data_IF_645650970427
#
_entry.id   IF_645650970427
#
_cell.length_a   1.000
_cell.length_b   1.000
_cell.length_c   1.000
_cell.angle_alpha   90.00
_cell.angle_beta   90.00
_cell.angle_gamma   90.00
#
_symmetry.space_group_name_H-M   'P 1'
#
loop_
_entity.id
_entity.type
_entity.pdbx_description
1 polymer ?
#
# COMPACT_ATOMS: atom_id res chain seq x y z
N UNK A 1 8.20 -18.91 -22.89
CA UNK A 1 6.81 -19.04 -21.87
C UNK A 1 7.11 -19.41 -20.59
N UNK A 2 6.69 -18.36 -19.58
CA UNK A 2 6.57 -18.47 -18.15
C UNK A 2 6.31 -19.67 -17.64
N UNK A 3 6.30 -20.36 -16.92
CA UNK A 3 5.36 -21.41 -16.53
C UNK A 3 5.13 -21.07 -15.21
N UNK A 4 3.69 -20.84 -15.03
CA UNK A 4 2.81 -20.73 -14.34
C UNK A 4 2.94 -21.67 -13.36
N UNK A 5 2.99 -21.93 -12.21
CA UNK A 5 3.15 -22.85 -10.99
C UNK A 5 2.21 -23.23 -10.55
N UNK A 6 1.31 -23.93 -10.29
CA UNK A 6 0.04 -24.34 -9.46
C UNK A 6 0.74 -24.01 -7.76
N UNK A 7 -0.22 -23.02 -7.18
CA UNK A 7 0.42 -22.58 -5.88
C UNK A 7 -0.49 -23.31 -4.60
N UNK A 8 -0.33 -24.67 -4.45
CA UNK A 8 -1.17 -25.53 -3.80
C UNK A 8 -0.51 -25.41 -2.15
N UNK A 9 0.48 -24.68 -1.72
CA UNK A 9 0.75 -24.74 -0.40
C UNK A 9 1.55 -23.53 -0.12
N UNK A 10 1.45 -22.91 1.46
CA UNK A 10 2.10 -21.56 1.41
C UNK A 10 3.99 -21.94 0.90
N UNK A 11 4.53 -23.11 1.04
CA UNK A 11 6.11 -22.81 1.14
C UNK A 11 5.96 -22.57 -0.82
N UNK A 12 5.16 -23.27 -1.39
CA UNK A 12 5.47 -22.98 -2.68
C UNK A 12 5.06 -20.93 -3.33
N UNK A 13 3.92 -20.64 -2.75
CA UNK A 13 4.13 -19.14 -2.26
C UNK A 13 4.63 -18.41 -1.91
N UNK A 14 5.55 -19.08 -1.10
CA UNK A 14 6.81 -17.84 -0.42
C UNK A 14 7.92 -18.54 -1.68
N UNK A 15 8.52 -19.14 -1.98
CA UNK A 15 9.34 -19.70 -3.12
C UNK A 15 9.20 -18.77 -4.55
N UNK A 16 7.72 -18.33 -4.68
CA UNK A 16 7.02 -17.53 -5.67
C UNK A 16 7.81 -16.45 -5.55
N UNK A 17 7.17 -15.89 -4.28
CA UNK A 17 7.14 -14.38 -3.61
C UNK A 17 8.95 -14.03 -3.65
N UNK A 18 9.14 -14.78 -3.07
CA UNK A 18 10.96 -14.97 -3.18
C UNK A 18 11.47 -14.47 -4.19
N UNK A 19 11.08 -15.46 -5.29
CA UNK A 19 11.63 -14.89 -6.97
C UNK A 19 11.22 -13.84 -7.49
N UNK A 20 9.97 -13.59 -7.03
CA UNK A 20 9.37 -12.04 -7.37
C UNK A 20 10.17 -10.65 -6.50
N UNK A 21 10.39 -10.81 -5.58
CA UNK A 21 11.66 -10.00 -4.64
C UNK A 21 12.63 -10.22 -5.25
N UNK A 22 13.57 -11.04 -5.54
CA UNK A 22 14.87 -11.36 -5.86
C UNK A 22 14.97 -10.69 -8.13
N UNK A 23 13.71 -10.81 -8.27
CA UNK A 23 13.59 -9.76 -9.30
C UNK A 23 13.62 -8.43 -9.26
N UNK A 24 12.76 -7.50 -8.51
CA UNK A 24 12.92 -6.56 -7.74
C UNK A 24 13.78 -5.64 -7.38
N UNK A 25 14.15 -6.77 -6.63
CA UNK A 25 16.15 -5.87 -6.44
C UNK A 25 17.35 -6.24 -7.18
N UNK A 26 16.71 -6.40 -8.45
CA UNK A 26 17.81 -6.03 -9.62
C UNK A 26 17.92 -4.55 -9.95
N UNK A 27 16.21 -4.52 -10.04
CA UNK A 27 16.50 -2.41 -10.31
C UNK A 27 15.55 -1.78 -9.10
N UNK A 28 15.86 -2.41 -7.88
CA UNK A 28 15.41 -1.44 -6.80
C UNK A 28 16.46 -1.47 -5.62
N UNK A 29 17.32 -0.47 -5.77
CA UNK A 29 18.82 -0.73 -5.09
C UNK A 29 18.75 0.06 -3.56
N UNK A 30 17.27 0.17 -2.94
CA UNK A 30 17.25 0.93 -1.92
C UNK A 30 16.41 -0.78 -0.37
N UNK A 31 16.78 0.27 0.37
CA UNK A 31 15.83 -1.07 1.33
C UNK A 31 15.27 -2.11 1.38
N UNK A 32 15.90 -3.56 1.39
CA UNK A 32 15.13 -4.87 1.18
C UNK A 32 13.71 -4.67 1.99
N UNK A 33 13.90 -4.15 3.01
CA UNK A 33 12.27 -4.28 4.06
C UNK A 33 10.88 -3.55 3.69
N UNK A 34 10.97 -2.56 2.05
CA UNK A 34 10.20 -2.07 1.60
C UNK A 34 9.85 -3.00 0.64
N UNK A 35 10.14 -3.68 -0.06
CA UNK A 35 10.22 -4.58 -1.20
C UNK A 35 8.72 -5.90 -0.28
N UNK A 36 9.29 -6.13 0.51
CA UNK A 36 8.16 -6.92 1.84
C UNK A 36 7.16 -6.22 2.19
N UNK A 37 7.13 -4.88 2.48
CA UNK A 37 5.80 -3.93 2.97
C UNK A 37 5.13 -3.69 1.60
N UNK A 38 5.81 -3.99 0.14
CA UNK A 38 4.65 -3.32 -1.03
C UNK A 38 4.20 -4.84 -1.52
N UNK A 39 5.06 -6.19 -1.12
CA UNK A 39 4.37 -7.35 -0.94
C UNK A 39 3.23 -7.95 -0.60
N UNK A 40 3.17 -7.25 0.84
CA UNK A 40 2.60 -7.56 1.98
C UNK A 40 1.04 -6.63 1.59
N UNK A 41 1.06 -5.52 1.70
CA UNK A 41 0.19 -4.80 0.89
C UNK A 41 -0.53 -5.00 -0.39
N UNK A 42 0.19 -5.46 -1.56
CA UNK A 42 -0.38 -6.40 -2.45
C UNK A 42 -1.51 -7.86 -2.00
N UNK A 43 -0.64 -8.85 -1.34
CA UNK A 43 -1.10 -9.67 -0.86
C UNK A 43 -2.17 -9.43 0.03
N UNK A 44 -2.37 -8.58 1.29
CA UNK A 44 -3.39 -8.45 1.98
C UNK A 44 -4.99 -7.76 1.11
N UNK A 45 -4.59 -7.60 -0.14
CA UNK A 45 -5.25 -6.20 -0.86
C UNK A 45 -5.33 -5.11 -0.31
N UNK A 46 -4.56 -4.59 -0.23
CA UNK A 46 -4.49 -3.10 0.57
C UNK A 46 -3.77 -1.95 -0.65
N UNK A 47 -3.57 -0.63 0.42
CA UNK A 47 -2.96 0.26 -0.33
C UNK A 47 -1.94 0.96 0.17
N UNK A 48 -0.74 1.38 -0.46
CA UNK A 48 0.32 1.88 0.23
C UNK A 48 0.78 3.48 -0.05
N UNK A 49 1.09 4.10 1.41
CA UNK A 49 1.49 5.54 0.98
C UNK A 49 2.65 5.75 1.14
N UNK A 50 3.40 6.52 -0.17
CA UNK A 50 5.07 6.20 0.26
C UNK A 50 5.25 8.02 0.44
N UNK A 51 6.22 7.94 1.67
CA UNK A 51 6.34 9.58 2.53
C UNK A 51 8.09 10.12 1.86
N UNK A 52 8.06 10.47 0.51
CA UNK A 52 9.53 10.55 0.48
C UNK A 52 9.52 11.62 -0.47
N UNK A 53 10.74 12.20 -0.76
CA UNK A 53 11.30 12.93 -1.42
C UNK A 53 11.33 12.52 -3.21
N UNK A 54 11.39 13.60 -4.23
CA UNK A 54 11.29 12.97 -5.31
C UNK A 54 12.81 12.47 -5.96
N UNK A 55 12.77 11.55 -6.77
CA UNK A 55 13.95 11.23 -7.26
C UNK A 55 14.17 9.78 -6.43
N UNK A 56 13.82 9.09 -5.59
CA UNK A 56 14.29 7.94 -5.03
C UNK A 56 13.93 7.16 -5.69
N UNK A 57 13.79 6.81 -7.24
CA UNK A 57 13.14 5.66 -7.68
C UNK A 57 11.40 5.14 -7.67
N UNK A 58 10.56 6.08 -7.38
CA UNK A 58 8.88 5.73 -6.69
C UNK A 58 8.19 4.48 -7.92
N UNK A 59 8.92 5.82 -9.38
CA UNK A 59 8.24 5.08 -10.76
C UNK A 59 8.99 3.78 -10.96
N UNK A 60 10.17 3.84 -10.99
CA UNK A 60 10.70 2.32 -11.34
C UNK A 60 10.23 1.34 -10.38
N UNK A 61 10.02 1.40 -9.13
CA UNK A 61 9.81 0.81 -8.26
C UNK A 61 8.48 -0.11 -8.64
N UNK A 62 7.39 0.65 -9.36
CA UNK A 62 5.52 0.30 -8.74
C UNK A 62 6.01 -0.14 -10.51
N UNK A 63 6.15 0.64 -11.44
CA UNK A 63 6.45 -0.36 -12.96
C UNK A 63 7.34 -1.82 -12.66
N UNK A 64 8.20 -1.95 -11.96
CA UNK A 64 8.71 -3.14 -11.30
C UNK A 64 8.01 -4.00 -11.03
N UNK A 65 7.52 -3.97 -9.95
CA UNK A 65 5.89 -4.61 -8.91
C UNK A 65 5.09 -5.30 -10.14
N UNK A 66 4.34 -4.03 -10.88
CA UNK A 66 3.35 -4.61 -11.92
C UNK A 66 4.17 -5.21 -12.83
N UNK A 67 5.14 -5.02 -13.60
CA UNK A 67 5.80 -5.91 -14.62
C UNK A 67 5.56 -7.16 -13.79
N UNK A 68 6.68 -7.84 -12.63
CA UNK A 68 6.95 -8.76 -12.05
C UNK A 68 5.57 -9.55 -11.33
N UNK A 69 4.29 -9.01 -11.13
CA UNK A 69 3.12 -9.23 -10.71
C UNK A 69 2.57 -9.86 -11.92
N UNK A 70 2.93 -9.34 -13.06
CA UNK A 70 2.03 -9.45 -14.29
C UNK A 70 0.93 -8.55 -15.05
N UNK A 71 0.33 -7.81 -13.92
CA UNK A 71 -0.49 -7.02 -14.11
C UNK A 71 -0.28 -5.22 -14.42
N UNK A 72 -1.97 -5.09 -14.55
CA UNK A 72 -2.07 -4.09 -15.40
C UNK A 72 -1.64 -2.76 -14.84
N UNK A 73 -1.24 -1.78 -15.43
CA UNK A 73 -0.16 -0.38 -14.50
C UNK A 73 -0.79 0.51 -15.08
N UNK A 74 -1.43 1.79 -14.45
CA UNK A 74 -1.21 3.08 -15.26
C UNK A 74 -0.68 4.03 -13.68
N UNK A 75 -0.31 5.33 -13.81
CA UNK A 75 0.28 6.01 -13.48
C UNK A 75 -0.32 7.60 -13.51
N UNK A 76 -1.16 8.55 -12.43
CA UNK A 76 -1.50 9.78 -12.28
C UNK A 76 -1.10 10.42 -11.75
N UNK A 77 -0.60 11.12 -12.03
CA UNK A 77 0.32 12.67 -11.54
C UNK A 77 -0.74 13.79 -11.18
N UNK A 78 -0.52 13.57 -9.66
CA UNK A 78 -1.48 14.59 -8.92
C UNK A 78 -1.62 15.77 -9.16
N UNK A 79 -2.05 17.20 -9.61
CA UNK A 79 -1.43 18.61 -9.94
C UNK A 79 -2.67 19.34 -9.51
N UNK A 80 -2.46 20.70 -9.11
CA UNK A 80 -3.04 21.57 -8.20
C UNK A 80 -4.74 21.84 -9.42
N UNK A 81 -4.77 21.42 -10.56
CA UNK A 81 -5.55 21.84 -11.55
C UNK A 81 -6.32 20.01 -11.62
N UNK A 82 -6.00 19.22 -11.03
CA UNK A 82 -6.49 18.12 -11.70
C UNK A 82 -8.23 17.81 -11.13
N UNK A 83 -8.52 17.39 -11.96
CA UNK A 83 -10.15 16.84 -11.90
C UNK A 83 -10.57 15.81 -11.12
N UNK A 84 -11.87 15.31 -10.81
CA UNK A 84 -11.89 13.68 -10.20
C UNK A 84 -12.42 13.32 -11.83
N UNK A 85 -12.45 13.75 -12.64
CA UNK A 85 -13.07 13.05 -14.10
C UNK A 85 -11.58 12.66 -14.63
N UNK A 86 -10.72 13.33 -14.47
CA UNK A 86 -8.91 12.69 -15.25
C UNK A 86 -8.31 11.55 -14.36
N UNK A 87 -9.07 11.42 -13.30
CA UNK A 87 -8.73 10.20 -12.82
C UNK A 87 -9.81 9.10 -12.75
N UNK A 88 -11.08 9.22 -12.33
CA UNK A 88 -12.18 8.71 -12.26
C UNK A 88 -13.10 7.76 -13.71
N UNK A 89 -12.62 8.89 -14.25
CA UNK A 89 -13.35 9.04 -15.81
C UNK A 89 -14.56 9.82 -15.80
N UNK A 90 -15.42 9.73 -16.81
CA UNK A 90 -16.54 10.41 -16.73
C UNK A 90 -17.65 9.95 -17.97
N UNK A 91 -19.14 10.40 -18.18
CA UNK A 91 -19.98 10.42 -19.27
C UNK A 91 -19.34 11.71 -19.93
N UNK A 92 -19.41 10.76 -21.42
CA UNK A 92 -18.85 12.09 -22.46
C UNK A 92 -20.33 12.19 -23.56
N UNK A 93 -20.84 13.10 -23.57
CA UNK A 93 -21.89 13.28 -25.14
C UNK A 93 -21.22 13.10 -26.44
N UNK A 94 -21.80 11.96 -26.50
CA UNK A 94 -21.90 11.83 -28.20
C UNK A 94 -22.97 12.43 -28.99
N UNK A 95 -22.77 13.63 -29.95
CA UNK A 95 -23.60 14.29 -30.70
C UNK A 95 -24.37 13.33 -31.78
N UNK A 96 -23.78 12.55 -32.38
CA UNK A 96 -24.20 11.69 -33.83
C UNK A 96 -25.17 10.56 -33.04
N UNK A 97 -25.11 9.94 -32.00
CA UNK A 97 -25.71 8.61 -31.64
C UNK A 97 -26.97 9.11 -30.29
N UNK A 98 -26.58 10.76 -30.17
CA UNK A 98 -27.69 11.66 -28.94
C UNK A 98 -27.46 10.65 -27.36
N UNK A 99 -26.43 10.05 -27.11
CA UNK A 99 -25.69 8.97 -25.72
C UNK A 99 -24.84 9.51 -25.41
N UNK A 100 -25.14 9.28 -23.47
CA UNK A 100 -23.89 8.96 -22.82
C UNK A 100 -23.37 8.02 -22.52
N UNK A 101 -22.06 7.70 -22.61
CA UNK A 101 -21.14 6.61 -22.99
C UNK A 101 -19.88 7.07 -21.69
N UNK A 102 -19.60 6.43 -20.44
CA UNK A 102 -18.56 6.05 -19.80
C UNK A 102 -17.69 6.04 -20.32
N UNK A 103 -16.29 7.01 -19.95
CA UNK A 103 -15.46 7.01 -20.78
C UNK A 103 -14.02 6.82 -19.24
N UNK A 104 -13.84 5.23 -19.28
CA UNK A 104 -13.05 4.68 -18.01
C UNK A 104 -11.86 5.71 -18.02
N UNK A 105 -11.52 6.33 -16.54
CA UNK A 105 -10.49 6.55 -16.17
C UNK A 105 -9.45 6.12 -15.82
N UNK A 106 -7.92 6.31 -15.74
CA UNK A 106 -6.60 5.87 -15.35
C UNK A 106 -6.66 5.02 -13.77
N UNK A 107 -7.88 5.22 -12.93
CA UNK A 107 -8.02 4.61 -12.12
C UNK A 107 -8.64 2.54 -12.54
N UNK A 108 -8.84 2.36 -13.60
CA UNK A 108 -9.48 1.21 -14.18
C UNK A 108 -8.36 0.34 -14.47
N UNK A 109 -7.61 0.15 -13.37
CA UNK A 109 -6.31 -0.65 -13.68
C UNK A 109 -6.06 -1.28 -12.50
N UNK A 110 -5.16 -2.73 -12.80
CA UNK A 110 -4.97 -3.25 -11.73
C UNK A 110 -3.62 -2.60 -10.43
N UNK A 111 -2.92 -1.92 -10.58
CA UNK A 111 -1.63 -1.68 -10.04
C UNK A 111 -1.59 0.01 -10.33
N UNK A 112 -1.99 0.82 -9.82
CA UNK A 112 -1.71 2.47 -9.71
C UNK A 112 -1.31 3.06 -8.88
N UNK A 113 0.29 3.90 -9.31
CA UNK A 113 0.85 4.63 -8.97
C UNK A 113 -0.02 6.00 -9.02
N UNK A 114 -0.10 6.74 -8.10
CA UNK A 114 -0.89 7.82 -7.72
C UNK A 114 0.42 9.19 -6.89
N UNK A 115 0.45 9.62 -8.40
CA UNK A 115 1.73 10.53 -7.95
C UNK A 115 1.68 11.65 -7.22
N UNK A 116 2.59 12.43 -6.24
CA UNK A 116 1.91 13.62 -5.01
C UNK A 116 0.69 14.02 -4.89
N UNK A 117 -0.28 12.67 -3.97
CA UNK A 117 -1.51 12.57 -3.91
C UNK A 117 -1.85 13.70 -3.00
N UNK A 118 -0.61 14.51 -2.54
CA UNK A 118 -0.74 15.60 -1.46
C UNK A 118 -1.11 17.38 -2.59
N UNK A 119 -0.61 16.96 -4.08
CA UNK A 119 -1.09 18.12 -4.73
C UNK A 119 -2.47 18.74 -5.32
N UNK A 120 -3.13 17.61 -5.31
CA UNK A 120 -4.14 17.62 -5.60
C UNK A 120 -5.40 18.74 -5.14
N UNK A 121 -6.42 19.62 -5.37
CA UNK A 121 -7.38 19.83 -4.73
C UNK A 121 -8.08 18.78 -3.72
N UNK A 122 -8.65 19.03 -2.72
CA UNK A 122 -9.31 18.19 -1.76
C UNK A 122 -10.43 17.45 -2.47
N UNK A 123 -11.65 17.94 -3.50
CA UNK A 123 -12.26 16.78 -3.74
C UNK A 123 -11.41 15.80 -4.53
N UNK A 124 -10.85 15.84 -5.47
CA UNK A 124 -10.23 15.30 -6.60
C UNK A 124 -9.85 14.11 -5.42
N UNK A 125 -9.20 14.78 -4.41
CA UNK A 125 -8.70 14.04 -3.45
C UNK A 125 -9.52 12.72 -2.71
N UNK A 126 -10.77 13.46 -2.19
CA UNK A 126 -11.41 12.74 -1.92
C UNK A 126 -12.46 11.92 -2.88
N UNK A 127 -12.99 12.33 -4.09
CA UNK A 127 -13.40 11.11 -4.92
C UNK A 127 -12.53 10.16 -5.12
N UNK A 128 -10.82 10.18 -5.54
CA UNK A 128 -10.16 9.55 -5.89
C UNK A 128 -10.50 8.52 -4.20
N UNK A 129 -10.20 8.58 -3.32
CA UNK A 129 -9.29 7.87 -2.51
C UNK A 129 -11.21 7.33 -1.44
N UNK A 130 -12.42 8.01 -2.25
CA UNK A 130 -13.61 7.27 -2.10
C UNK A 130 -14.29 5.87 -3.03
N UNK A 131 -13.20 5.89 -4.14
CA UNK A 131 -13.20 5.31 -5.05
C UNK A 131 -12.15 4.04 -4.90
N UNK A 132 -11.26 4.19 -4.08
CA UNK A 132 -10.13 3.27 -3.77
C UNK A 132 -10.96 2.26 -2.39
N UNK A 133 -11.45 3.19 -1.76
CA UNK A 133 -11.65 2.41 -0.17
C UNK A 133 -13.33 1.76 -1.14
N UNK A 134 -14.37 1.86 -1.62
CA UNK A 134 -15.62 1.10 -2.44
C UNK A 134 -15.07 0.10 -3.51
N UNK A 135 -14.14 0.66 -3.88
CA UNK A 135 -13.66 -0.66 -5.01
C UNK A 135 -14.49 -0.48 -6.12
N UNK A 136 -14.85 0.68 -6.46
CA UNK A 136 -15.68 1.38 -7.62
C UNK A 136 -16.04 2.64 -7.52
N UNK A 137 -16.27 3.03 -9.06
CA UNK A 137 -16.00 4.61 -9.45
C UNK A 137 -18.28 4.15 -9.60
N UNK A 138 -18.90 5.65 -9.18
CA UNK A 138 -20.40 6.03 -9.48
C UNK A 138 -20.40 7.12 -10.16
N UNK A 139 -20.62 6.95 -11.46
CA UNK A 139 -20.99 7.82 -12.03
C UNK A 139 -22.54 8.27 -12.96
N UNK A 140 -23.05 9.19 -12.78
CA UNK A 140 -24.46 9.29 -13.28
C UNK A 140 -25.42 8.04 -12.72
N UNK A 141 -25.39 7.77 -11.54
CA UNK A 141 -26.18 6.74 -10.90
C UNK A 141 -25.72 4.96 -11.21
N UNK A 142 -25.22 5.13 -12.07
CA UNK A 142 -24.10 3.53 -12.49
C UNK A 142 -22.93 3.14 -11.48
N UNK A 143 -22.72 2.19 -11.08
CA UNK A 143 -21.78 1.95 -10.69
C UNK A 143 -20.67 0.56 -11.37
N UNK A 144 -19.36 1.16 -11.50
CA UNK A 144 -18.46 0.87 -12.15
C UNK A 144 -17.33 -0.41 -11.64
N UNK A 145 -17.21 -1.73 -11.19
CA UNK A 145 -16.17 -2.02 -10.12
C UNK A 145 -15.15 -1.94 -10.66
N UNK A 146 -14.05 -1.67 -9.83
CA UNK A 146 -12.38 -1.26 -10.03
C UNK A 146 -11.88 -3.14 -10.16
N UNK A 147 -11.07 -3.07 -10.75
CA UNK A 147 -10.55 -4.77 -10.24
C UNK A 147 -10.01 -4.93 -9.22
N UNK A 148 -10.38 -6.63 -9.10
CA UNK A 148 -10.71 -7.17 -7.62
C UNK A 148 -8.97 -7.38 -7.32
N UNK A 149 -7.76 -7.16 -8.40
CA UNK A 149 -6.31 -6.88 -8.05
C UNK A 149 -6.10 -5.21 -7.46
N UNK A 150 -6.94 -3.82 -7.76
CA UNK A 150 -7.09 -2.79 -7.25
C UNK A 150 -6.39 -2.72 -6.19
N UNK A 151 -4.89 -1.94 -6.45
CA UNK A 151 -4.30 -1.77 -5.15
C UNK A 151 -3.60 -0.25 -6.02
N UNK A 152 -3.35 1.16 -4.60
CA UNK A 152 -2.69 2.00 -5.17
C UNK A 152 -1.72 1.89 -4.54
N UNK A 153 -0.88 2.78 -5.03
CA UNK A 153 1.03 3.16 -4.38
C UNK A 153 0.90 4.29 -4.50
N UNK A 154 0.16 5.60 -3.88
CA UNK A 154 -0.38 6.75 -3.66
C UNK A 154 1.50 7.46 -3.31
N UNK A 155 1.78 8.50 -3.48
CA UNK A 155 3.40 9.06 -3.07
C UNK A 155 2.72 10.48 -2.60
N UNK A 156 3.30 11.30 -1.52
CA UNK A 156 3.10 12.06 -1.05
C UNK A 156 4.54 12.63 -0.67
N UNK A 157 4.69 14.14 -1.09
CA UNK A 157 6.16 14.93 -0.82
C UNK A 157 5.75 15.84 0.86
N UNK A 158 6.66 14.97 2.17
CA UNK A 158 6.55 15.68 3.35
C UNK A 158 7.32 17.26 3.01
N UNK A 159 7.95 17.27 2.02
CA UNK A 159 8.60 18.98 2.56
C UNK A 159 7.83 20.25 1.78
N UNK A 160 6.65 19.52 0.75
CA UNK A 160 6.21 20.41 0.31
C UNK A 160 4.75 21.33 0.56
N UNK A 161 5.17 21.70 1.84
CA UNK A 161 4.39 22.59 2.12
C UNK A 161 3.66 23.47 1.94
N UNK A 162 4.02 24.46 0.49
CA UNK A 162 3.51 26.12 -0.04
C UNK A 162 2.71 25.80 -0.71
N UNK A 163 2.60 24.65 -1.23
CA UNK A 163 1.40 24.33 -2.08
C UNK A 163 0.74 23.06 -2.21
N UNK A 164 0.35 22.18 -0.82
CA UNK A 164 -0.27 21.20 -1.06
C UNK A 164 -1.52 20.91 -0.22
N UNK A 165 -2.22 20.25 0.03
CA UNK A 165 -3.20 20.18 0.51
C UNK A 165 -3.31 18.89 1.61
N UNK A 166 -2.65 18.68 2.31
CA UNK A 166 -2.12 17.16 2.97
C UNK A 166 -3.20 16.91 3.40
N UNK A 167 -3.23 15.36 3.34
CA UNK A 167 -4.54 14.41 3.50
C UNK A 167 -4.70 14.18 5.02
N UNK A 168 -6.27 14.47 5.44
CA UNK A 168 -7.53 14.41 6.68
C UNK A 168 -6.68 13.14 7.39
N UNK A 169 -6.45 12.86 8.16
CA UNK A 169 -6.71 11.82 9.08
C UNK A 169 -7.44 10.49 8.97
N UNK A 170 -8.84 11.08 8.46
CA UNK A 170 -9.64 9.82 8.07
C UNK A 170 -9.63 9.56 6.66
N UNK A 171 -8.71 10.16 5.73
CA UNK A 171 -8.15 9.25 4.44
C UNK A 171 -6.93 8.69 4.94
N UNK A 172 -5.46 9.22 5.36
CA UNK A 172 -4.86 8.36 6.06
C UNK A 172 -5.33 7.12 6.59
N UNK A 173 -6.40 6.53 6.98
CA UNK A 173 -6.69 5.21 7.38
C UNK A 173 -7.27 4.04 6.45
N UNK A 174 -7.43 4.60 5.29
CA UNK A 174 -7.76 3.73 3.91
C UNK A 174 -6.48 2.93 3.79
N UNK A 175 -5.05 3.64 3.81
CA UNK A 175 -3.83 2.92 3.12
C UNK A 175 -3.83 2.29 4.38
N UNK A 176 -3.65 0.85 4.06
CA UNK A 176 -2.84 -0.55 4.37
C UNK A 176 -1.56 -0.02 5.54
N UNK A 177 -0.62 0.80 4.79
CA UNK A 177 0.77 0.73 4.90
C UNK A 177 1.09 2.21 4.88
N UNK A 178 2.21 2.72 5.58
CA UNK A 178 2.72 3.94 4.84
C UNK A 178 4.14 4.09 5.64
N UNK A 179 5.05 4.31 4.41
CA UNK A 179 6.49 3.72 4.76
C UNK A 179 7.40 5.13 3.93
N UNK A 180 8.41 4.83 3.92
CA UNK A 180 9.54 5.58 3.07
C UNK A 180 10.10 4.54 2.61
N UNK A 181 10.53 5.01 1.43
CA UNK A 181 11.77 4.35 0.53
C UNK A 181 13.37 4.38 0.64
N UNK A 182 13.45 6.14 1.30
CA UNK A 182 14.36 6.56 1.72
C UNK A 182 16.08 6.60 0.72
N UNK A 183 16.84 7.43 0.85
CA UNK A 183 18.01 6.97 -0.05
C UNK A 183 18.65 5.81 0.11
N UNK A 184 19.05 5.23 -1.23
CA UNK A 184 19.89 4.13 -1.23
C UNK A 184 20.83 4.13 -0.61
N UNK A 185 21.94 3.37 0.22
CA UNK A 185 23.21 3.57 0.15
C UNK A 185 24.38 4.15 -0.64
N UNK A 186 25.39 4.37 -0.42
CA UNK A 186 26.53 5.06 -1.05
C UNK A 186 26.74 3.91 -2.16
N UNK A 187 26.88 2.73 -1.50
CA UNK A 187 27.39 1.35 -2.69
C UNK A 187 26.46 1.63 -3.97
N UNK A 188 24.71 1.26 -3.84
CA UNK A 188 23.48 1.48 -4.39
C UNK A 188 23.54 2.54 -5.19
N UNK A 189 24.64 4.15 -4.70
CA UNK A 189 24.15 5.12 -5.65
C UNK A 189 25.30 4.95 -6.72
N UNK A 190 26.40 4.72 -6.66
CA UNK A 190 27.66 4.34 -7.26
C UNK A 190 27.32 2.89 -8.27
N UNK A 191 26.84 2.31 -8.05
CA UNK A 191 25.91 1.28 -9.08
C UNK A 191 25.21 2.07 -10.04
N UNK A 192 23.92 3.05 -9.73
CA UNK A 192 23.12 3.81 -10.41
C UNK A 192 23.79 4.89 -11.48
N UNK A 193 25.53 4.39 -10.92
CA UNK A 193 26.06 5.66 -11.96
C UNK A 193 26.89 4.93 -12.91
N UNK A 194 26.89 3.94 -12.60
CA UNK A 194 28.09 2.69 -13.55
C UNK A 194 27.05 1.88 -14.50
N UNK A 195 26.80 0.56 -13.64
CA UNK A 195 26.15 -0.57 -14.69
C UNK A 195 24.65 -0.32 -14.33
N UNK A 196 24.17 0.41 -13.98
CA UNK A 196 22.17 0.25 -14.03
C UNK A 196 21.77 0.07 -14.82
N UNK A 197 22.27 0.43 -16.22
CA UNK A 197 21.92 0.97 -17.88
C UNK A 197 21.62 -0.25 -18.04
N UNK A 198 22.71 -1.43 -17.86
CA UNK A 198 22.35 -2.81 -18.30
C UNK A 198 21.58 -3.67 -17.34
N UNK A 199 20.94 -3.42 -16.79
CA UNK A 199 20.19 -4.09 -15.53
C UNK A 199 19.40 -5.44 -16.85
N UNK A 200 18.82 -6.48 -16.95
CA UNK A 200 17.94 -7.13 -17.38
C UNK A 200 16.29 -7.00 -17.38
N UNK A 201 15.92 -7.29 -18.03
CA UNK A 201 14.37 -6.99 -17.96
C UNK A 201 13.40 -7.66 -17.55
N UNK A 202 12.52 -6.77 -16.30
CA UNK A 202 12.00 -7.81 -15.91
C UNK A 202 10.98 -8.48 -16.43
N UNK A 203 10.90 -10.55 -15.73
CA UNK A 203 10.03 -10.71 -16.27
C UNK A 203 8.79 -11.09 -15.49
N UNK A 204 7.33 -11.07 -16.12
CA UNK A 204 6.42 -11.68 -15.49
C UNK A 204 6.61 -12.75 -14.67
N UNK A 205 6.30 -13.15 -13.32
CA UNK A 205 6.63 -14.07 -12.88
C UNK A 205 5.04 -15.07 -12.22
N UNK A 206 4.24 -13.77 -12.48
CA UNK A 206 2.91 -14.17 -11.62
C UNK A 206 2.05 -13.76 -12.87
N UNK A 207 0.80 -14.11 -13.20
CA UNK A 207 -0.59 -13.59 -13.56
C UNK A 207 -1.42 -13.23 -13.00
N UNK A 208 -2.72 -12.30 -13.35
CA UNK A 208 -3.80 -11.88 -12.27
C UNK A 208 -4.42 -12.74 -11.77
N UNK A 209 -4.82 -14.05 -12.46
CA UNK A 209 -5.26 -15.09 -11.18
C UNK A 209 -4.27 -15.61 -10.71
N UNK A 210 -2.74 -16.08 -10.62
CA UNK A 210 -1.95 -16.19 -9.56
C UNK A 210 -2.03 -15.58 -8.76
N UNK A 211 -2.00 -14.14 -8.63
CA UNK A 211 -2.21 -12.86 -8.01
C UNK A 211 -3.03 -13.25 -7.02
N UNK A 212 -4.33 -13.22 -8.08
CA UNK A 212 -5.97 -13.42 -6.75
C UNK A 212 -5.75 -14.93 -6.10
N UNK A 213 -4.90 -16.19 -6.23
CA UNK A 213 -4.76 -17.27 -5.47
C UNK A 213 -3.78 -16.34 -4.49
N UNK A 214 -2.86 -16.32 -4.77
CA UNK A 214 -2.20 -15.51 -3.37
C UNK A 214 -2.61 -14.95 -2.67
N UNK A 215 -3.53 -13.72 -2.75
CA UNK A 215 -4.39 -13.18 -1.79
C UNK A 215 -5.14 -14.09 -1.11
N UNK A 216 -6.33 -15.27 -1.52
CA UNK A 216 -6.77 -15.84 -1.36
C UNK A 216 -6.03 -17.03 -0.06
N UNK A 217 -4.99 -17.23 -0.30
CA UNK A 217 -3.65 -18.06 0.45
C UNK A 217 -3.86 -17.02 1.73
N UNK A 218 -3.46 -15.73 1.46
CA UNK A 218 -3.06 -14.72 2.50
C UNK A 218 -4.21 -14.84 3.44
N UNK A 219 -5.53 -14.18 2.98
CA UNK A 219 -6.83 -14.18 4.17
C UNK A 219 -6.90 -15.55 4.43
N UNK A 220 -6.57 -16.86 4.11
CA UNK A 220 -6.76 -17.77 4.33
C UNK A 220 -5.56 -18.61 5.84
N UNK A 221 -4.62 -17.49 6.07
CA UNK A 221 -3.54 -18.06 7.05
C UNK A 221 -4.40 -17.91 8.16
N UNK A 222 -4.24 -18.87 8.67
CA UNK A 222 -4.78 -18.96 10.36
C UNK A 222 -4.46 -18.14 11.00
N UNK A 223 -5.17 -17.28 11.97
CA UNK A 223 -5.04 -16.05 13.12
C UNK A 223 -5.72 -16.80 14.46
N UNK A 224 -4.85 -17.11 14.83
CA UNK A 224 -5.06 -17.51 16.56
C UNK A 224 -6.21 -16.80 17.07
N UNK A 225 -7.24 -17.17 18.16
CA UNK A 225 -7.64 -15.93 19.21
C UNK A 225 -6.87 -14.98 20.27
N UNK A 226 -6.34 -15.44 20.32
CA UNK A 226 -5.30 -14.79 21.07
C UNK A 226 -4.45 -14.08 20.71
N UNK A 227 -3.65 -13.94 19.38
CA UNK A 227 -3.51 -12.67 18.97
C UNK A 227 -4.31 -11.94 18.03
N UNK A 228 -5.60 -12.17 18.06
CA UNK A 228 -6.85 -11.50 18.20
C UNK A 228 -6.89 -10.45 18.95
N UNK A 229 -7.25 -11.25 20.30
CA UNK A 229 -7.05 -10.28 21.62
C UNK A 229 -5.77 -9.47 21.97
N UNK A 230 -4.83 -10.21 21.68
CA UNK A 230 -3.55 -9.09 21.40
C UNK A 230 -3.72 -7.97 20.48
N UNK A 231 -3.96 -8.20 19.18
CA UNK A 231 -4.00 -6.81 18.51
C UNK A 231 -5.12 -5.55 18.93
N UNK A 232 -6.50 -6.36 19.63
CA UNK A 232 -7.51 -5.45 20.17
C UNK A 232 -6.75 -4.96 21.63
N UNK A 233 -6.10 -5.53 22.23
CA UNK A 233 -5.61 -4.53 23.62
C UNK A 233 -4.43 -3.57 23.10
N UNK A 234 -3.72 -4.14 22.18
CA UNK A 234 -2.77 -3.03 21.79
C UNK A 234 -3.95 -1.86 20.97
N UNK A 235 -4.29 -2.00 20.80
CA UNK A 235 -5.15 -0.87 19.68
C UNK A 235 -5.76 -0.30 20.79
N UNK A 236 -6.61 -0.71 21.92
CA UNK A 236 -6.79 -0.13 23.23
C UNK A 236 -6.17 0.75 23.75
N UNK A 237 -4.90 0.03 24.17
CA UNK A 237 -3.78 0.65 24.51
C UNK A 237 -3.70 1.95 23.86
N UNK A 238 -3.86 2.15 23.20
CA UNK A 238 -3.88 3.53 22.31
C UNK A 238 -4.88 4.54 22.03
N UNK A 239 -5.80 4.05 22.94
CA UNK A 239 -7.47 5.24 22.56
C UNK A 239 -7.33 5.45 24.22
N UNK A 240 -6.75 4.32 25.51
CA UNK A 240 -7.18 4.53 26.51
C UNK A 240 -6.13 5.48 26.99
N UNK A 241 -4.90 5.61 26.32
CA UNK A 241 -4.15 6.86 27.14
C UNK A 241 -4.05 8.10 26.86
N UNK A 242 -3.98 8.97 27.32
CA UNK A 242 -4.21 10.59 28.09
C UNK A 242 -3.85 11.38 26.70
N UNK A 243 -2.35 11.05 26.20
CA UNK A 243 -1.28 11.40 25.24
C UNK A 243 -1.53 11.22 24.18
N UNK A 244 -3.19 10.62 23.70
CA UNK A 244 -2.88 10.27 22.00
C UNK A 244 -5.07 11.04 22.46
N UNK A 245 -4.52 11.80 21.11
CA UNK A 245 -5.31 12.54 20.28
C UNK A 245 -6.70 11.63 19.63
N UNK A 246 -5.85 10.83 18.78
CA UNK A 246 -6.68 9.72 17.68
C UNK A 246 -5.86 8.62 18.04
N UNK A 247 -6.42 7.41 18.38
CA UNK A 247 -6.00 6.34 18.66
C UNK A 247 -6.38 5.50 17.53
N UNK A 248 -6.13 3.96 17.44
CA UNK A 248 -6.28 3.14 16.21
C UNK A 248 -7.31 2.71 16.11
N UNK A 249 -8.15 3.36 14.75
CA UNK A 249 -9.58 2.51 14.47
C UNK A 249 -9.61 1.41 14.27
N UNK A 250 -10.32 0.51 14.93
CA UNK A 250 -11.42 -0.52 14.36
C UNK A 250 -10.57 -1.31 12.77
N UNK A 251 -10.86 -0.49 12.14
CA UNK A 251 -10.13 -0.51 10.55
C UNK A 251 -8.90 -1.15 11.01
N UNK A 252 -7.82 -0.02 11.15
CA UNK A 252 -6.15 0.03 11.83
C UNK A 252 -6.28 -1.67 12.60
N UNK A 253 -6.87 -2.17 13.13
CA UNK A 253 -6.71 -3.35 13.99
C UNK A 253 -6.83 -4.34 12.62
N UNK A 254 -7.96 -4.24 12.16
CA UNK A 254 -8.28 -5.03 10.75
C UNK A 254 -6.61 -5.45 10.14
N UNK A 255 -6.51 -4.19 9.51
CA UNK A 255 -5.87 -3.99 8.63
C UNK A 255 -4.48 -4.16 9.31
N UNK A 256 -4.26 -4.30 10.34
CA UNK A 256 -2.34 -5.21 11.45
C UNK A 256 -3.02 -6.86 10.72
N UNK A 257 -3.76 -7.12 11.49
CA UNK A 257 -4.28 -8.31 11.48
C UNK A 257 -4.32 -9.19 9.82
N UNK A 258 -4.65 -8.33 8.74
CA UNK A 258 -4.50 -8.85 7.04
C UNK A 258 -3.01 -8.64 6.93
N UNK A 259 -2.10 -7.74 7.18
CA UNK A 259 -0.78 -7.54 6.72
C UNK A 259 -0.13 -8.32 7.78
N UNK A 260 -0.56 -9.34 9.06
CA UNK A 260 0.57 -10.07 9.62
C UNK A 260 0.12 -11.26 8.82
N UNK A 261 -1.34 -11.56 8.06
CA UNK A 261 -1.89 -12.74 7.74
C UNK A 261 -0.62 -12.78 6.07
N UNK A 262 -0.60 -11.92 5.35
CA UNK A 262 -0.09 -11.51 4.41
C UNK A 262 1.65 -11.76 4.72
N UNK A 263 2.26 -11.06 5.71
CA UNK A 263 3.97 -11.28 5.67
C UNK A 263 3.45 -13.27 6.48
N UNK A 264 2.81 -13.51 7.29
CA UNK A 264 3.14 -15.06 7.38
C UNK A 264 3.29 -16.02 6.09
N UNK A 265 2.48 -15.82 5.18
CA UNK A 265 2.38 -16.27 4.11
C UNK A 265 3.56 -15.81 3.50
N UNK A 266 4.21 -14.77 2.74
CA UNK A 266 5.52 -14.27 2.51
C UNK A 266 6.70 -15.27 3.26
N UNK A 267 6.74 -15.63 4.35
CA UNK A 267 7.41 -16.70 5.03
C UNK A 267 6.88 -17.69 4.82
N UNK A 268 6.24 -18.36 3.97
CA UNK A 268 5.98 -19.97 3.94
C UNK A 268 5.25 -20.65 5.25
N UNK A 269 4.66 -19.92 5.69
CA UNK A 269 3.38 -20.24 7.41
C UNK A 269 1.99 -19.87 6.80
N UNK A 270 1.42 -20.83 7.42
CA UNK A 270 0.07 -20.66 7.04
C UNK A 270 -0.32 -20.53 8.39
N UNK A 271 0.60 -19.76 9.34
CA UNK A 271 -0.21 -19.91 10.89
C UNK A 271 0.64 -18.41 11.17
N UNK A 272 -0.11 -16.80 11.13
CA UNK A 272 0.55 -15.90 12.03
C UNK A 272 1.28 -16.33 13.63
N UNK A 273 2.35 -15.33 13.67
CA UNK A 273 3.26 -15.48 14.57
C UNK A 273 3.44 -13.99 15.39
N UNK A 274 3.37 -13.67 16.85
CA UNK A 274 3.18 -12.84 17.38
C UNK A 274 4.22 -11.55 16.59
N UNK A 275 5.11 -12.07 16.11
CA UNK A 275 6.38 -11.17 15.26
C UNK A 275 5.61 -10.71 14.11
N UNK A 276 5.12 -11.15 13.22
CA UNK A 276 4.34 -10.92 12.37
C UNK A 276 3.83 -9.49 12.49
N UNK A 277 3.08 -9.32 13.85
CA UNK A 277 2.28 -8.28 13.92
C UNK A 277 3.14 -7.39 14.53
N UNK A 278 4.17 -7.36 15.61
CA UNK A 278 5.30 -7.06 15.80
C UNK A 278 6.00 -5.85 15.16
N UNK A 279 5.94 -6.63 13.78
CA UNK A 279 7.46 -6.13 12.95
C UNK A 279 5.88 -5.14 12.26
N UNK A 280 4.96 -5.46 11.70
CA UNK A 280 3.76 -4.69 11.37
C UNK A 280 3.28 -3.01 12.07
N UNK A 281 3.69 -2.87 13.21
CA UNK A 281 3.19 -2.06 14.19
C UNK A 281 3.35 -0.38 13.57
N UNK A 282 4.81 -0.43 13.40
CA UNK A 282 5.04 0.85 12.62
C UNK A 282 4.73 1.33 11.39
N UNK A 283 4.68 0.18 10.24
CA UNK A 283 4.28 0.92 9.14
C UNK A 283 2.93 0.44 8.66
N UNK A 284 2.24 -0.16 9.76
CA UNK A 284 0.17 -0.07 9.72
C UNK A 284 -0.05 1.21 10.57
N UNK A 285 0.42 1.24 11.49
CA UNK A 285 -0.30 2.26 12.54
C UNK A 285 0.22 3.65 12.54
N UNK A 286 1.58 4.00 12.41
CA UNK A 286 2.04 5.18 12.78
C UNK A 286 1.62 6.26 12.11
N UNK A 287 0.87 6.07 10.82
CA UNK A 287 0.07 7.20 10.19
C UNK A 287 -1.30 7.12 10.82
N UNK A 288 -1.84 6.44 11.76
CA UNK A 288 -3.02 6.42 11.99
C UNK A 288 -3.08 6.78 13.81
N UNK A 289 -2.08 7.18 14.27
CA UNK A 289 -2.02 7.43 15.78
C UNK A 289 -1.52 8.89 16.10
N UNK A 290 -2.72 9.52 16.25
CA UNK A 290 -1.94 11.07 16.63
C UNK A 290 -1.70 11.26 17.96
N UNK A 291 -0.79 12.06 18.41
CA UNK A 291 -0.29 12.85 19.70
C UNK A 291 -1.43 13.80 20.27
N UNK A 292 -1.83 14.05 21.19
CA UNK A 292 -1.83 15.38 21.71
C UNK A 292 -0.60 16.57 21.14
N UNK A 293 0.17 16.50 21.13
CA UNK A 293 1.52 17.12 21.71
C UNK A 293 2.46 16.69 21.17
N UNK A 294 3.26 17.78 20.03
CA UNK A 294 4.04 17.98 19.14
C UNK A 294 3.34 18.22 17.53
N UNK A 295 4.14 18.29 16.56
CA UNK A 295 3.92 18.56 15.25
C UNK A 295 3.18 17.41 14.55
N UNK A 296 1.73 17.77 13.91
CA UNK A 296 1.17 17.12 13.25
C UNK A 296 2.09 16.21 12.36
N UNK A 297 1.76 14.64 12.55
CA UNK A 297 2.40 14.38 11.51
C UNK A 297 4.15 13.77 11.60
N UNK A 298 4.92 14.13 13.29
CA UNK A 298 5.87 13.21 13.69
C UNK A 298 5.67 12.32 13.64
N UNK A 299 6.21 12.03 12.81
CA UNK A 299 6.25 10.24 12.62
C UNK A 299 7.37 9.86 14.02
N UNK A 300 8.44 10.83 14.36
CA UNK A 300 9.49 10.17 15.31
C UNK A 300 9.13 10.24 16.77
N UNK A 301 7.60 10.89 16.90
CA UNK A 301 7.16 11.27 18.31
C UNK A 301 6.16 10.30 17.99
N UNK A 302 5.71 9.94 17.38
CA UNK A 302 3.92 8.81 16.72
C UNK A 302 4.78 7.29 17.08
N UNK A 303 5.99 6.94 16.92
CA UNK A 303 6.85 5.93 16.88
C UNK A 303 7.24 5.48 18.33
N UNK A 304 7.73 6.45 18.84
CA UNK A 304 8.33 6.40 19.87
C UNK A 304 6.83 5.97 21.31
N UNK A 305 5.57 7.14 20.95
CA UNK A 305 4.67 6.75 21.83
C UNK A 305 4.19 5.43 21.62
N UNK A 306 4.36 4.98 19.92
CA UNK A 306 3.66 3.53 19.90
C UNK A 306 4.48 2.23 20.91
N UNK A 307 5.92 2.67 20.40
CA UNK A 307 6.78 1.20 21.09
C UNK A 307 6.16 1.40 22.82
N UNK A 308 6.26 2.95 23.10
CA UNK A 308 5.94 3.08 25.01
C UNK A 308 4.17 2.00 24.84
N UNK A 309 3.52 2.72 24.57
CA UNK A 309 1.94 2.15 24.81
C UNK A 309 2.13 0.22 24.17
N UNK A 310 2.45 -0.06 23.89
CA UNK A 310 2.64 -1.42 23.10
C UNK A 310 3.79 -2.22 24.17
N UNK A 311 4.75 -1.52 24.80
CA UNK A 311 5.35 -2.67 25.27
C UNK A 311 4.97 -2.58 26.54
N UNK A 312 3.90 -1.96 27.07
CA UNK A 312 2.89 -2.63 28.84
C UNK A 312 1.82 -3.40 28.47
N UNK A 313 1.82 -4.20 27.05
CA UNK A 313 1.12 -4.95 26.51
C UNK A 313 1.53 -6.59 26.37
N UNK A 314 1.13 -7.59 27.22
CA UNK A 314 1.68 -8.81 27.56
C UNK A 314 1.47 -9.42 26.13
N UNK A 315 2.39 -10.40 25.52
CA UNK A 315 2.45 -10.99 24.43
C UNK A 315 1.58 -12.69 24.89
N UNK A 316 0.72 -13.09 24.21
CA UNK A 316 -0.03 -14.31 24.36
C UNK A 316 0.57 -15.46 24.65
N UNK A 317 0.57 -16.16 25.33
CA UNK A 317 1.22 -17.52 25.86
C UNK A 317 1.16 -18.37 24.83
#
# INVERSE_FOLDING_TARGET
MARVVPLDSASEAAATLSGVRAQLATVWLGAGGVLDLLLITVLAGGHVLLEDVPGVGKTTLAKGLARVLGVAFNRVQFTSDLLPADVLGGSVYHPGDGRFEFVAGPIFTDLLLADEINRAPTRSQSAFLQAMEEGQVTADGVSHPLSPLFTVIATQNPIDFDSTNPLPEAQLDRFLIATRLGYPDAAAERSLLGEYRSAPPLLPMLDPAGLLRLREQARGVFLHPDLAHYIVALARATRDDPRVRLGISPRGAIHLADAARARALLHGRSVVQAEDVRALLHPVWDHRLLPRQGREHDRRITAALLDELTAGVPLPR
#
